data_IF_796170562471
#
_entry.id   IF_796170562471
#
_cell.length_a   1.000
_cell.length_b   1.000
_cell.length_c   1.000
_cell.angle_alpha   90.00
_cell.angle_beta   90.00
_cell.angle_gamma   90.00
#
_symmetry.space_group_name_H-M   'P 1'
#
loop_
_entity.id
_entity.type
_entity.pdbx_description
1 polymer ?
#
# COMPACT_ATOMS: atom_id res chain seq x y z
N UNK A 1 12.08 16.68 -14.68
CA UNK A 1 11.71 17.22 -13.07
C UNK A 1 11.42 15.74 -12.87
N UNK A 2 11.88 14.66 -11.81
CA UNK A 2 10.84 14.23 -10.83
C UNK A 2 11.08 14.26 -9.51
N UNK A 3 9.59 14.31 -8.93
CA UNK A 3 9.84 14.71 -7.44
C UNK A 3 9.58 13.12 -7.12
N UNK A 4 10.69 13.71 -5.29
CA UNK A 4 11.11 12.03 -4.71
C UNK A 4 10.08 11.60 -3.49
N UNK A 5 10.33 11.00 -2.72
CA UNK A 5 9.44 10.54 -1.50
C UNK A 5 8.33 10.99 -1.23
N UNK A 6 7.23 10.82 -2.15
CA UNK A 6 6.23 11.04 -2.32
C UNK A 6 5.26 12.62 -2.37
N UNK A 7 6.19 13.66 -2.72
CA UNK A 7 5.65 14.53 -3.64
C UNK A 7 5.09 14.46 -4.41
N UNK A 8 3.73 15.47 -4.55
CA UNK A 8 3.35 15.80 -5.99
C UNK A 8 4.07 17.23 -6.79
N UNK A 9 4.18 16.92 -7.96
CA UNK A 9 4.63 17.97 -9.43
C UNK A 9 3.59 18.75 -9.34
N UNK A 10 3.61 20.07 -8.63
CA UNK A 10 2.52 21.35 -9.37
C UNK A 10 3.30 22.16 -9.74
N UNK A 11 2.68 23.05 -10.86
CA UNK A 11 3.10 24.51 -11.59
C UNK A 11 2.86 25.77 -10.81
N UNK A 12 3.27 26.42 -10.67
CA UNK A 12 2.67 28.03 -10.53
C UNK A 12 2.77 28.29 -11.82
N UNK A 13 1.22 29.02 -11.87
CA UNK A 13 0.60 29.36 -12.63
C UNK A 13 1.29 30.63 -13.24
N UNK A 14 2.02 31.51 -12.11
CA UNK A 14 2.45 32.97 -12.67
C UNK A 14 4.05 33.00 -12.91
N UNK A 15 4.72 31.82 -12.66
CA UNK A 15 5.99 31.71 -13.18
C UNK A 15 6.27 30.70 -14.02
N UNK A 16 4.87 29.90 -14.34
CA UNK A 16 5.00 28.76 -15.47
C UNK A 16 5.93 27.72 -15.08
N UNK A 17 6.74 27.85 -13.85
CA UNK A 17 7.74 26.56 -13.40
C UNK A 17 7.02 25.82 -12.26
N UNK A 18 7.25 24.64 -12.80
CA UNK A 18 6.82 23.11 -12.41
C UNK A 18 7.75 23.05 -10.58
N UNK A 19 7.58 22.75 -9.78
CA UNK A 19 7.90 22.21 -8.28
C UNK A 19 7.30 21.54 -7.69
N UNK A 20 8.42 20.79 -6.75
CA UNK A 20 7.56 19.44 -5.87
C UNK A 20 7.08 20.11 -4.69
N UNK A 21 6.56 19.55 -3.88
CA UNK A 21 5.55 19.74 -2.48
C UNK A 21 5.39 18.81 -1.95
N UNK A 22 5.06 18.73 -0.78
CA UNK A 22 4.65 17.75 0.03
C UNK A 22 3.13 18.32 0.12
N UNK A 23 1.98 16.82 -0.21
CA UNK A 23 0.62 17.09 0.04
C UNK A 23 0.63 18.08 1.79
N UNK A 24 -0.48 18.61 1.51
CA UNK A 24 -0.44 19.37 2.76
C UNK A 24 -2.34 19.25 3.74
N UNK A 25 -3.07 18.18 2.62
CA UNK A 25 -4.01 17.76 3.52
C UNK A 25 -4.27 16.20 2.96
N UNK A 26 -4.76 15.10 3.51
CA UNK A 26 -5.36 13.78 3.62
C UNK A 26 -6.67 13.54 3.97
N UNK A 27 -7.30 13.32 3.22
CA UNK A 27 -8.82 12.98 3.19
C UNK A 27 -9.05 11.91 4.75
N UNK A 28 -10.20 11.91 5.52
CA UNK A 28 -10.16 11.36 6.47
C UNK A 28 -10.48 9.80 6.53
N UNK A 29 -10.08 9.23 5.27
CA UNK A 29 -10.26 7.95 4.80
C UNK A 29 -9.55 7.57 5.87
N UNK A 30 -10.23 6.28 6.82
CA UNK A 30 -9.06 5.18 7.30
C UNK A 30 -9.42 4.00 6.61
N UNK A 31 -8.34 3.73 5.82
CA UNK A 31 -7.54 2.81 4.98
C UNK A 31 -6.13 2.30 5.26
N UNK A 32 -5.62 1.38 6.48
CA UNK A 32 -4.63 1.69 7.11
C UNK A 32 -3.16 1.10 6.62
N UNK A 33 -2.40 1.77 6.55
CA UNK A 33 -1.41 0.77 5.53
C UNK A 33 0.24 0.51 6.10
N UNK A 34 0.59 -0.24 6.21
CA UNK A 34 2.31 -0.75 6.83
C UNK A 34 3.17 -0.07 5.58
N UNK A 35 3.78 0.74 5.77
CA UNK A 35 5.15 1.19 5.50
C UNK A 35 6.22 0.13 5.39
N UNK A 36 7.19 0.07 4.76
CA UNK A 36 8.66 -0.75 4.77
C UNK A 36 9.33 -0.63 5.43
N UNK A 37 9.08 1.09 6.85
CA UNK A 37 9.86 1.45 7.79
C UNK A 37 9.15 0.70 9.04
N UNK A 38 8.34 -0.42 9.00
CA UNK A 38 7.48 -1.45 9.77
C UNK A 38 6.46 -0.07 10.53
N UNK A 39 6.41 1.05 9.92
CA UNK A 39 5.16 2.00 10.73
C UNK A 39 4.10 1.65 10.36
N UNK A 40 2.73 1.88 11.32
CA UNK A 40 1.12 1.70 10.48
C UNK A 40 0.92 3.15 10.75
N UNK A 41 0.50 3.23 9.15
CA UNK A 41 -0.40 4.76 8.44
C UNK A 41 -1.80 5.03 8.43
N UNK A 42 -2.25 5.43 8.76
CA UNK A 42 -3.98 5.68 8.89
C UNK A 42 -4.35 5.19 7.32
N UNK A 43 -3.74 5.68 6.20
CA UNK A 43 -3.97 5.66 5.07
C UNK A 43 -2.52 6.01 4.15
N UNK A 44 -2.81 5.69 3.09
CA UNK A 44 -1.58 5.76 2.02
C UNK A 44 -1.23 6.98 1.82
N UNK A 45 -2.08 8.22 1.88
CA UNK A 45 -1.55 9.80 1.85
C UNK A 45 -1.10 9.99 2.68
N UNK A 46 -1.47 9.67 4.30
CA UNK A 46 -0.33 9.59 5.32
C UNK A 46 0.81 9.07 5.69
N UNK A 47 0.57 7.95 5.02
CA UNK A 47 2.41 7.15 4.67
C UNK A 47 3.16 7.97 3.39
N UNK A 48 2.38 8.53 2.45
CA UNK A 48 3.06 9.82 1.33
C UNK A 48 3.47 11.22 2.04
N UNK A 49 2.64 11.48 2.76
CA UNK A 49 2.65 12.67 3.43
C UNK A 49 4.15 12.79 4.21
N UNK A 50 4.26 11.52 4.93
CA UNK A 50 5.32 10.53 5.92
C UNK A 50 6.90 10.86 5.46
N UNK A 51 6.47 10.31 4.15
CA UNK A 51 7.79 9.76 3.62
C UNK A 51 8.17 11.61 2.68
N UNK A 52 7.35 12.47 2.48
CA UNK A 52 8.11 13.19 1.84
C UNK A 52 8.20 14.44 3.03
N UNK A 53 8.01 14.42 3.84
CA UNK A 53 8.13 15.24 5.59
C UNK A 53 9.36 15.25 6.00
N UNK A 54 9.38 13.95 6.20
CA UNK A 54 10.57 13.45 6.88
C UNK A 54 11.89 13.04 5.52
N UNK A 55 11.78 13.28 4.84
CA UNK A 55 12.82 12.82 3.17
C UNK A 55 13.48 11.54 3.35
N UNK A 56 12.48 10.86 3.51
CA UNK A 56 12.44 9.39 3.82
C UNK A 56 12.20 8.52 2.56
N UNK A 57 12.50 7.09 1.87
CA UNK A 57 11.85 6.63 0.80
C UNK A 57 11.15 5.59 1.46
N UNK A 58 9.42 6.38 1.73
CA UNK A 58 8.84 5.17 2.88
C UNK A 58 7.61 4.78 2.07
N UNK A 59 7.44 3.62 1.39
CA UNK A 59 6.67 2.46 0.63
C UNK A 59 5.68 1.88 1.10
N UNK A 60 5.02 1.39 0.74
CA UNK A 60 3.56 0.54 1.31
C UNK A 60 4.08 -0.41 0.89
N UNK A 61 4.44 -1.28 2.17
CA UNK A 61 4.54 -2.60 2.19
C UNK A 61 3.68 -3.53 1.69
N UNK A 62 1.99 -3.00 2.56
CA UNK A 62 1.22 -3.80 2.62
C UNK A 62 0.19 -3.66 3.16
N UNK A 63 -1.31 -3.28 2.70
CA UNK A 63 -2.42 -3.00 3.42
C UNK A 63 -2.75 -3.38 4.20
N UNK A 64 -3.73 -2.62 5.32
CA UNK A 64 -3.56 -3.32 6.73
C UNK A 64 -2.68 -2.53 7.37
N UNK A 65 -2.62 -2.72 8.72
CA UNK A 65 -1.31 -2.53 9.32
C UNK A 65 -0.44 -3.37 9.67
N UNK A 66 0.80 -2.64 10.36
CA UNK A 66 1.68 -3.75 10.44
C UNK A 66 1.76 -4.60 11.52
N UNK A 67 1.98 -5.67 11.68
CA UNK A 67 1.32 -6.51 12.99
C UNK A 67 2.47 -7.66 13.24
N UNK A 68 2.42 -7.82 14.69
CA UNK A 68 3.63 -9.65 14.64
C UNK A 68 2.78 -10.67 13.91
N UNK A 69 3.98 -10.75 12.96
CA UNK A 69 3.55 -11.63 11.89
C UNK A 69 3.51 -13.07 12.80
N UNK A 70 3.61 -13.14 14.12
CA UNK A 70 3.53 -14.74 14.69
C UNK A 70 1.98 -15.41 14.76
N UNK A 71 1.08 -14.20 14.55
CA UNK A 71 -0.05 -15.34 14.53
C UNK A 71 -0.37 -15.15 13.55
N UNK A 72 -0.15 -16.01 12.24
CA UNK A 72 -1.14 -16.14 10.90
C UNK A 72 -0.47 -15.06 10.08
N UNK A 73 -0.11 -15.59 8.78
CA UNK A 73 0.03 -15.18 7.45
C UNK A 73 -1.49 -15.05 6.63
N UNK A 74 -2.09 -13.63 6.85
CA UNK A 74 -3.22 -13.60 5.78
C UNK A 74 -2.60 -13.12 4.31
N UNK A 75 -1.33 -13.64 4.28
CA UNK A 75 -1.48 -13.90 2.85
C UNK A 75 -1.81 -15.40 3.15
N UNK A 76 -3.02 -15.95 2.85
CA UNK A 76 -3.73 -17.19 2.32
C UNK A 76 -3.41 -17.22 0.96
N UNK A 77 -2.02 -18.58 1.30
CA UNK A 77 -1.53 -19.26 0.27
C UNK A 77 -2.60 -19.28 -0.64
N UNK A 78 -2.60 -18.04 -2.12
CA UNK A 78 -3.16 -18.56 -2.93
C UNK A 78 -3.30 -19.95 -2.95
N UNK A 79 -3.95 -21.16 -2.81
CA UNK A 79 -3.84 -22.19 -3.05
C UNK A 79 -3.79 -22.56 -4.36
N UNK A 80 -2.32 -22.95 -4.82
CA UNK A 80 -1.84 -23.20 -5.92
C UNK A 80 -2.68 -24.66 -6.02
N UNK A 81 -3.05 -24.78 -7.38
CA UNK A 81 -4.27 -26.08 -7.88
C UNK A 81 -4.02 -27.08 -7.09
N UNK A 82 -5.03 -27.33 -5.74
CA UNK A 82 -5.66 -28.44 -5.26
C UNK A 82 -6.72 -28.72 -5.92
N UNK A 83 -7.33 -29.00 -6.87
CA UNK A 83 -7.69 -30.37 -6.77
C UNK A 83 -9.14 -30.56 -6.19
N UNK A 84 -10.17 -30.58 -7.23
CA UNK A 84 -11.68 -30.98 -6.79
C UNK A 84 -11.22 -32.59 -6.76
N UNK A 85 -11.95 -32.99 -6.00
CA UNK A 85 -11.78 -34.48 -5.22
C UNK A 85 -12.69 -35.22 -6.55
N UNK A 86 -12.79 -36.39 -6.58
CA UNK A 86 -13.38 -36.91 -7.55
C UNK A 86 -14.51 -37.22 -7.40
N UNK A 87 -15.80 -37.31 -7.89
CA UNK A 87 -16.86 -37.47 -8.13
C UNK A 87 -17.08 -39.12 -8.67
N UNK A 88 -17.13 -39.87 -7.55
CA UNK A 88 -17.86 -41.46 -7.92
C UNK A 88 -17.96 -41.31 -8.76
N UNK A 89 -16.95 -43.17 -8.92
CA UNK A 89 -17.72 -43.55 -9.66
C UNK A 89 -19.43 -44.47 -9.57
N UNK A 90 -20.25 -43.79 -10.64
CA UNK A 90 -21.45 -44.48 -11.54
C UNK A 90 -21.04 -45.86 -11.89
N UNK A 91 -20.79 -46.74 -11.33
CA UNK A 91 -20.84 -48.41 -12.10
C UNK A 91 -22.62 -48.47 -12.48
N UNK A 92 -22.97 -48.77 -13.25
CA UNK A 92 -23.97 -49.83 -13.58
C UNK A 92 -24.93 -49.05 -14.33
N UNK A 93 -25.37 -48.90 -16.13
CA UNK A 93 -25.61 -50.23 -16.37
C UNK A 93 -24.97 -50.25 -18.05
#
# INVERSE_FOLDING_TARGET
MLCTFGSQCLVDESTNRAYCRCGETCSEVFAPVCGNDGVTYSSECQLRLSSCTQQRRILVLRQGPCGNFCAKSSFEPRPSLLLEPPVVILTGT
#
